data_IF_816696494903
#
_entry.id   IF_816696494903
#
_cell.length_a   1.000
_cell.length_b   1.000
_cell.length_c   1.000
_cell.angle_alpha   90.00
_cell.angle_beta   90.00
_cell.angle_gamma   90.00
#
_symmetry.space_group_name_H-M   'P 1'
#
loop_
_entity.id
_entity.type
_entity.pdbx_description
1 polymer ?
#
# COMPACT_ATOMS: atom_id res chain seq x y z
N UNK A 1 -15.66 -0.42 11.51
CA UNK A 1 -14.63 -0.68 10.99
C UNK A 1 -14.15 0.44 10.88
N UNK A 2 -12.38 0.30 11.27
CA UNK A 2 -11.79 1.93 10.98
C UNK A 2 -11.55 1.82 9.14
N UNK A 3 -12.38 3.40 8.75
CA UNK A 3 -11.93 4.07 7.57
C UNK A 3 -10.71 3.60 7.07
N UNK A 4 -10.60 3.48 5.70
CA UNK A 4 -9.23 3.46 4.42
C UNK A 4 -8.68 4.32 5.35
N UNK A 5 -9.25 6.04 5.09
CA UNK A 5 -8.52 7.18 5.60
C UNK A 5 -7.64 6.75 7.01
N UNK A 6 -8.67 6.67 8.09
CA UNK A 6 -8.07 6.22 9.64
C UNK A 6 -7.04 5.22 9.18
N UNK A 7 -6.95 3.99 8.55
CA UNK A 7 -5.50 3.27 8.57
C UNK A 7 -4.39 4.01 8.38
N UNK A 8 -5.16 4.99 7.31
CA UNK A 8 -3.76 5.52 6.35
C UNK A 8 -3.17 6.40 7.75
N UNK A 9 -3.61 7.49 8.24
CA UNK A 9 -3.46 7.83 8.72
C UNK A 9 -2.56 7.20 9.98
N UNK A 10 -3.02 6.49 10.61
CA UNK A 10 -2.59 5.23 11.68
C UNK A 10 -1.13 4.68 10.88
N UNK A 11 -0.95 4.47 9.82
CA UNK A 11 -0.13 3.80 9.15
C UNK A 11 1.02 4.48 9.08
N UNK A 12 0.89 6.08 9.00
CA UNK A 12 1.85 7.14 8.44
C UNK A 12 2.44 7.41 10.12
N UNK A 13 2.19 7.06 10.62
CA UNK A 13 2.61 6.76 12.51
C UNK A 13 3.64 6.17 12.50
N UNK A 14 3.22 4.85 12.18
CA UNK A 14 4.47 4.04 12.42
C UNK A 14 5.67 3.50 11.49
N UNK A 15 5.79 4.11 10.47
CA UNK A 15 6.43 3.85 9.03
C UNK A 15 8.09 3.79 9.28
N UNK A 16 8.59 4.51 10.96
CA UNK A 16 9.68 3.96 11.13
C UNK A 16 9.89 2.75 12.28
N UNK A 17 8.81 1.93 11.91
CA UNK A 17 8.83 0.52 12.73
C UNK A 17 8.69 -0.76 11.65
N UNK A 18 8.12 -0.07 10.30
CA UNK A 18 7.62 -0.68 8.92
C UNK A 18 8.95 -1.14 8.25
N UNK A 19 9.29 -2.37 7.75
CA UNK A 19 9.91 -3.27 6.49
C UNK A 19 9.74 -2.60 5.29
N UNK A 20 10.97 -2.65 4.63
CA UNK A 20 10.93 -1.67 3.08
C UNK A 20 9.81 -2.59 2.42
N UNK A 21 9.67 -4.05 2.31
CA UNK A 21 8.69 -4.44 1.84
C UNK A 21 7.16 -4.30 2.01
N UNK A 22 6.48 -4.36 3.37
CA UNK A 22 5.22 -3.98 4.04
C UNK A 22 5.18 -2.47 3.40
N UNK A 23 6.33 -1.45 3.56
CA UNK A 23 6.13 -0.31 2.80
C UNK A 23 5.96 -0.56 1.02
N UNK A 24 6.55 -0.95 0.87
CA UNK A 24 6.02 -1.10 -0.70
C UNK A 24 4.91 -1.83 -1.22
N UNK A 25 3.92 -3.09 -0.34
CA UNK A 25 2.45 -3.12 -0.29
C UNK A 25 1.60 -2.60 0.01
N UNK A 26 1.80 -1.82 1.34
CA UNK A 26 0.79 -0.52 1.73
C UNK A 26 0.94 0.69 0.45
N UNK A 27 2.30 1.10 0.07
CA UNK A 27 2.11 1.75 -1.31
C UNK A 27 1.57 1.09 -2.22
N UNK A 28 1.95 -0.24 -2.90
CA UNK A 28 0.48 -0.59 -4.05
C UNK A 28 -0.95 -0.30 -3.62
N UNK A 29 -1.45 -1.29 -2.82
CA UNK A 29 -2.08 -1.27 -2.40
C UNK A 29 -3.11 0.25 -2.25
N UNK A 30 -2.43 1.05 -1.74
CA UNK A 30 -2.94 2.96 -1.09
C UNK A 30 -3.12 3.55 -2.82
N UNK A 31 -2.31 2.94 -3.54
CA UNK A 31 -2.04 3.89 -5.28
C UNK A 31 -3.15 3.41 -5.96
N UNK A 32 -3.62 1.74 -6.02
CA UNK A 32 -4.72 1.24 -6.35
C UNK A 32 -5.98 1.56 -5.93
N UNK A 33 -6.16 1.90 -4.82
CA UNK A 33 -7.43 2.23 -3.81
C UNK A 33 -7.70 3.67 -4.52
N UNK A 34 -6.72 4.53 -4.19
CA UNK A 34 -6.42 6.12 -4.68
C UNK A 34 -6.65 6.51 -6.34
N UNK A 35 -5.90 5.71 -7.12
CA UNK A 35 -5.59 6.15 -8.25
C UNK A 35 -6.11 5.56 -9.24
N UNK A 36 -6.07 4.23 -9.43
CA UNK A 36 -6.70 3.31 -9.62
C UNK A 36 -5.49 2.50 -10.43
N UNK A 37 -5.95 1.55 -11.63
CA UNK A 37 -4.16 0.81 -12.38
C UNK A 37 -3.68 1.84 -12.69
N UNK A 38 -2.21 1.18 -12.61
CA UNK A 38 -0.81 2.40 -12.66
C UNK A 38 -0.82 2.40 -14.37
N UNK A 39 -0.97 3.85 -14.01
CA UNK A 39 -0.84 4.41 -15.72
C UNK A 39 0.37 5.17 -16.08
N UNK A 40 1.64 5.05 -14.59
CA UNK A 40 3.11 5.77 -15.47
C UNK A 40 3.89 4.72 -16.27
N UNK A 41 4.96 5.58 -16.63
CA UNK A 41 5.66 4.58 -16.96
C UNK A 41 6.66 3.55 -15.63
N UNK A 42 7.80 2.99 -16.47
CA UNK A 42 8.69 2.45 -15.83
C UNK A 42 9.88 3.07 -15.23
N UNK A 43 10.11 3.68 -13.83
CA UNK A 43 10.65 4.74 -13.14
C UNK A 43 12.54 3.84 -13.24
N UNK A 44 13.36 4.90 -14.33
CA UNK A 44 14.95 4.32 -13.95
C UNK A 44 15.21 4.12 -12.44
N UNK A 45 15.05 5.01 -11.38
CA UNK A 45 15.48 4.76 -9.76
C UNK A 45 15.24 3.70 -9.36
N UNK A 46 15.82 2.74 -8.37
CA UNK A 46 15.52 1.34 -8.00
C UNK A 46 14.67 1.64 -7.43
N UNK A 47 14.64 2.53 -6.57
CA UNK A 47 13.76 2.58 -5.27
C UNK A 47 12.25 3.11 -5.77
N UNK A 48 11.80 3.51 -6.60
CA UNK A 48 11.00 3.88 -7.65
C UNK A 48 10.35 3.03 -8.08
N UNK A 49 11.38 2.09 -8.93
CA UNK A 49 10.90 0.66 -9.64
C UNK A 49 10.23 -0.03 -8.71
N UNK A 50 10.41 0.25 -6.95
CA UNK A 50 9.90 -0.97 -6.51
C UNK A 50 8.76 -0.54 -6.20
N UNK A 51 8.59 0.53 -6.06
CA UNK A 51 7.16 0.82 -5.41
C UNK A 51 6.20 0.84 -6.82
N UNK A 52 6.79 1.28 -8.47
CA UNK A 52 5.94 1.01 -9.76
C UNK A 52 5.24 -0.28 -10.20
N UNK A 53 6.50 -1.38 -9.38
CA UNK A 53 6.24 -2.97 -9.16
C UNK A 53 5.62 -3.53 -8.68
N UNK A 54 5.23 -2.49 -7.38
CA UNK A 54 4.23 -3.13 -6.20
C UNK A 54 2.99 -2.99 -6.75
N UNK A 55 2.71 -1.09 -7.24
CA UNK A 55 1.68 -0.82 -8.11
C UNK A 55 1.05 -1.84 -8.67
N UNK A 56 1.94 -1.54 -9.91
CA UNK A 56 1.68 -2.28 -11.41
C UNK A 56 1.13 -4.01 -10.89
N UNK A 57 1.94 -4.68 -9.88
CA UNK A 57 1.31 -6.07 -9.44
C UNK A 57 -0.17 -5.72 -8.48
N UNK A 58 -0.50 -4.94 -8.42
CA UNK A 58 -1.73 -4.52 -8.02
C UNK A 58 -2.69 -4.13 -8.90
N UNK A 59 -2.75 -4.42 -9.77
CA UNK A 59 -3.01 -3.44 -11.51
C UNK A 59 -4.61 -4.83 -11.29
N UNK A 60 -5.90 -4.11 -11.97
CA UNK A 60 -7.10 -5.14 -11.95
C UNK A 60 -7.65 -5.25 -10.61
N UNK A 61 -6.79 -4.82 -9.39
CA UNK A 61 -8.04 -5.00 -8.40
C UNK A 61 -9.40 -3.36 -8.27
N UNK A 62 -10.25 -3.78 -7.94
CA UNK A 62 -11.14 -2.38 -7.84
C UNK A 62 -10.51 -1.68 -6.81
N UNK A 63 -11.06 -0.28 -6.47
CA UNK A 63 -10.76 0.60 -5.51
C UNK A 63 -11.55 0.30 -4.12
N UNK A 64 -12.59 -0.55 -3.71
CA UNK A 64 -12.69 -1.07 -3.03
C UNK A 64 -11.97 -1.69 -2.35
N UNK A 65 -11.65 -3.01 -3.04
CA UNK A 65 -10.65 -4.08 -2.88
C UNK A 65 -9.43 -3.80 -2.52
N UNK A 66 -8.71 -3.04 -2.99
CA UNK A 66 -7.86 -2.32 -2.75
C UNK A 66 -7.49 -1.96 -1.54
N UNK A 67 -8.74 -0.93 -1.15
CA UNK A 67 -9.06 -0.38 0.57
C UNK A 67 -9.10 -1.98 1.56
N UNK A 68 -9.84 -2.75 0.83
CA UNK A 68 -10.22 -3.93 1.95
C UNK A 68 -8.87 -4.63 2.21
N UNK A 69 -7.85 -4.80 1.18
CA UNK A 69 -6.52 -5.33 1.54
C UNK A 69 -5.43 -4.38 2.30
N UNK A 70 -5.96 -3.47 2.01
CA UNK A 70 -4.27 -1.99 2.85
C UNK A 70 -5.02 -1.94 3.98
N UNK A 71 -6.11 -2.30 4.52
CA UNK A 71 -6.89 -2.50 6.12
C UNK A 71 -6.15 -3.83 6.61
N UNK A 72 -6.33 -5.09 5.68
CA UNK A 72 -5.64 -6.35 6.30
C UNK A 72 -4.41 -6.64 6.39
N UNK A 73 -3.28 -5.59 5.69
CA UNK A 73 -2.40 -5.54 5.80
C UNK A 73 -2.34 -4.79 7.09
N UNK A 74 -2.72 -3.95 7.33
CA UNK A 74 -2.07 -3.42 8.55
C UNK A 74 -2.80 -3.94 9.74
N UNK A 75 -3.90 -5.09 9.83
CA UNK A 75 -4.19 -5.45 11.05
C UNK A 75 -3.12 -6.66 11.09
N UNK A 76 -2.80 -7.48 9.95
CA UNK A 76 -1.56 -8.04 10.22
C UNK A 76 -0.17 -7.49 10.56
N UNK A 77 -0.03 -6.32 10.35
CA UNK A 77 1.10 -5.69 10.52
C UNK A 77 1.13 -5.34 12.05
N UNK A 78 0.18 -4.39 12.47
CA UNK A 78 -0.35 -4.68 14.13
C UNK A 78 -0.55 -5.23 14.88
N UNK A 79 -0.69 -6.72 14.17
CA UNK A 79 -0.54 -8.32 15.29
C UNK A 79 0.69 -8.63 15.29
N UNK A 80 1.45 -7.99 14.05
CA UNK A 80 2.95 -9.19 14.37
C UNK A 80 3.75 -8.11 15.25
N UNK A 81 3.39 -6.50 15.55
CA UNK A 81 4.09 -5.52 16.33
C UNK A 81 2.97 -5.54 18.04
N UNK A 82 2.52 -5.83 18.23
CA UNK A 82 1.77 -5.46 19.74
C UNK A 82 2.05 -6.90 20.68
#
# INVERSE_FOLDING_TARGET
MPTFEEIVEKAKAFKETITKEDILEFYGYYKQATVGDCNIDEPEDADEKARYLSWKSKAGLTAEDAKNHYIEVYKAYVAKHQ
#
